data_IF_304288239519
#
_entry.id   IF_304288239519
#
_cell.length_a   1.000
_cell.length_b   1.000
_cell.length_c   1.000
_cell.angle_alpha   90.00
_cell.angle_beta   90.00
_cell.angle_gamma   90.00
#
_symmetry.space_group_name_H-M   'P 1'
#
loop_
_entity.id
_entity.type
_entity.pdbx_description
1 polymer ?
#
# COMPACT_ATOMS: atom_id res chain seq x y z
N UNK A 1 -54.66 -8.82 -28.66
CA UNK A 1 -54.67 -8.69 -27.27
C UNK A 1 -53.50 -9.25 -27.36
N UNK A 2 -53.39 -11.08 -27.53
CA UNK A 2 -52.11 -11.81 -27.19
C UNK A 2 -50.52 -11.30 -27.46
N UNK A 3 -50.53 -10.65 -28.69
CA UNK A 3 -49.30 -10.50 -29.30
C UNK A 3 -48.59 -8.96 -28.19
N UNK A 4 -49.72 -8.28 -28.05
CA UNK A 4 -49.54 -7.11 -26.94
C UNK A 4 -49.09 -7.35 -25.37
N UNK A 5 -49.74 -8.53 -25.16
CA UNK A 5 -49.35 -9.20 -23.85
C UNK A 5 -48.02 -9.66 -23.63
N UNK A 6 -47.58 -10.46 -24.58
CA UNK A 6 -46.44 -11.24 -24.29
C UNK A 6 -45.28 -10.05 -24.68
N UNK A 7 -45.41 -8.59 -25.79
CA UNK A 7 -44.58 -7.90 -25.04
C UNK A 7 -44.14 -7.22 -23.96
N UNK A 8 -45.12 -7.16 -23.36
CA UNK A 8 -45.37 -6.33 -22.52
C UNK A 8 -44.52 -7.63 -21.04
N UNK A 9 -44.56 -8.73 -21.29
CA UNK A 9 -44.40 -10.03 -20.54
C UNK A 9 -42.52 -10.10 -20.71
N UNK A 10 -42.29 -9.86 -21.58
CA UNK A 10 -40.67 -10.24 -22.01
C UNK A 10 -39.98 -8.69 -21.76
N UNK A 11 -40.93 -7.68 -21.90
CA UNK A 11 -40.03 -5.85 -21.65
C UNK A 11 -39.80 -6.27 -19.86
N UNK A 12 -40.78 -6.42 -19.65
CA UNK A 12 -40.57 -6.75 -17.77
C UNK A 12 -39.67 -7.77 -17.02
N UNK A 13 -39.79 -8.84 -18.06
CA UNK A 13 -38.47 -10.15 -17.77
C UNK A 13 -37.25 -9.26 -18.18
N UNK A 14 -36.86 -8.37 -19.13
CA UNK A 14 -35.80 -8.05 -19.50
C UNK A 14 -35.51 -6.89 -17.94
N UNK A 15 -35.96 -6.09 -18.26
CA UNK A 15 -35.65 -4.88 -16.76
C UNK A 15 -35.68 -5.91 -15.54
N UNK A 16 -36.68 -6.69 -15.42
CA UNK A 16 -36.00 -7.49 -14.33
C UNK A 16 -34.65 -7.99 -14.42
N UNK A 17 -34.10 -8.58 -15.17
CA UNK A 17 -33.36 -8.77 -15.40
C UNK A 17 -32.14 -8.08 -15.55
N UNK A 18 -32.28 -6.88 -16.01
CA UNK A 18 -31.47 -5.80 -15.95
C UNK A 18 -31.01 -5.02 -14.67
N UNK A 19 -32.43 -5.25 -13.88
CA UNK A 19 -32.46 -4.67 -11.99
C UNK A 19 -31.35 -5.86 -11.48
N UNK A 20 -32.01 -7.13 -12.09
CA UNK A 20 -30.94 -7.98 -10.80
C UNK A 20 -29.22 -7.72 -11.03
N UNK A 21 -29.23 -7.77 -12.50
CA UNK A 21 -27.54 -7.36 -12.78
C UNK A 21 -26.93 -6.89 -12.06
N UNK A 22 -27.92 -5.42 -12.68
CA UNK A 22 -27.10 -3.99 -11.50
C UNK A 22 -26.65 -4.05 -10.26
N UNK A 23 -28.22 -4.67 -9.77
CA UNK A 23 -27.72 -4.57 -7.98
C UNK A 23 -27.17 -5.67 -7.84
N UNK A 24 -27.04 -6.62 -8.17
CA UNK A 24 -25.14 -8.23 -8.32
C UNK A 24 -24.38 -6.79 -8.74
N UNK A 25 -24.11 -6.01 -9.61
CA UNK A 25 -22.42 -5.67 -9.70
C UNK A 25 -22.31 -4.49 -8.74
N UNK A 26 -23.65 -3.87 -8.25
CA UNK A 26 -23.54 -2.95 -7.17
C UNK A 26 -23.39 -3.97 -5.82
N UNK A 27 -23.39 -4.96 -5.31
CA UNK A 27 -23.37 -5.36 -4.18
C UNK A 27 -21.96 -6.36 -4.29
N UNK A 28 -21.43 -6.14 -5.57
CA UNK A 28 -20.33 -6.35 -5.68
C UNK A 28 -18.90 -5.72 -5.41
N UNK A 29 -19.15 -4.35 -5.76
CA UNK A 29 -18.35 -3.66 -6.30
C UNK A 29 -18.07 -2.76 -4.63
N UNK A 30 -19.33 -2.73 -4.12
CA UNK A 30 -19.27 -2.31 -2.60
C UNK A 30 -18.45 -3.62 -1.74
N UNK A 31 -18.68 -4.83 -2.09
CA UNK A 31 -18.01 -6.00 -1.33
C UNK A 31 -17.02 -5.85 -1.05
N UNK A 32 -16.05 -6.22 -2.46
CA UNK A 32 -15.24 -5.89 -2.61
C UNK A 32 -13.94 -4.63 -2.43
N UNK A 33 -14.90 -3.07 -2.04
CA UNK A 33 -14.02 -2.12 -1.63
C UNK A 33 -13.65 -2.82 0.18
N UNK A 34 -14.57 -3.74 0.52
CA UNK A 34 -14.28 -4.23 2.29
C UNK A 34 -13.91 -5.48 2.70
N UNK A 35 -13.63 -6.09 1.75
CA UNK A 35 -12.61 -6.97 1.65
C UNK A 35 -11.04 -7.37 1.32
N UNK A 36 -10.66 -6.55 2.78
CA UNK A 36 -9.44 -6.24 2.59
C UNK A 36 -8.48 -8.14 2.11
N UNK A 37 -7.56 -7.76 2.15
CA UNK A 37 -7.05 -9.09 1.77
C UNK A 37 -5.68 -8.70 2.27
N UNK A 38 -4.74 -9.70 3.03
CA UNK A 38 -3.40 -10.22 3.08
C UNK A 38 -2.90 -11.11 2.57
N UNK A 39 -1.49 -10.13 1.86
CA UNK A 39 -0.57 -11.26 1.36
C UNK A 39 0.80 -11.36 1.67
N UNK A 40 0.82 -12.97 1.95
CA UNK A 40 2.40 -13.48 2.77
C UNK A 40 2.57 -13.73 1.75
N UNK A 41 4.33 -12.81 1.69
CA UNK A 41 5.05 -13.10 0.90
C UNK A 41 6.30 -13.40 1.52
N UNK A 42 7.36 -14.36 1.07
CA UNK A 42 8.51 -15.09 1.23
C UNK A 42 8.93 -13.90 -0.13
N UNK A 43 10.22 -13.36 0.39
CA UNK A 43 11.37 -12.29 -0.33
C UNK A 43 12.04 -12.91 -0.36
N UNK A 44 13.13 -13.90 -1.43
CA UNK A 44 14.56 -14.16 -1.28
C UNK A 44 15.21 -13.42 -1.93
N UNK A 45 16.19 -13.22 -1.15
CA UNK A 45 17.91 -12.17 -1.34
C UNK A 45 18.86 -12.85 -1.33
N UNK A 46 19.51 -12.89 -2.55
CA UNK A 46 21.21 -13.33 -2.40
C UNK A 46 21.97 -13.52 -1.18
N UNK A 47 22.05 -12.21 -1.12
CA UNK A 47 23.02 -11.83 0.16
C UNK A 47 22.88 -11.47 1.17
N UNK A 48 21.48 -11.58 1.66
CA UNK A 48 20.83 -11.48 2.79
C UNK A 48 21.60 -12.11 4.10
N UNK A 49 21.89 -11.12 5.18
CA UNK A 49 22.23 -11.37 6.21
C UNK A 49 21.51 -12.73 7.19
N UNK A 50 22.49 -14.21 7.32
CA UNK A 50 21.63 -14.69 8.04
C UNK A 50 20.88 -14.33 8.76
N UNK A 51 21.08 -13.06 9.89
CA UNK A 51 20.28 -12.73 10.97
C UNK A 51 19.43 -12.61 10.64
N UNK A 52 19.02 -11.86 9.36
CA UNK A 52 17.61 -11.61 9.28
C UNK A 52 16.74 -12.44 8.80
N UNK A 53 17.40 -13.84 8.50
CA UNK A 53 16.19 -15.21 8.45
C UNK A 53 15.13 -14.80 8.85
N UNK A 54 13.89 -14.91 8.39
CA UNK A 54 12.28 -14.68 9.08
C UNK A 54 11.99 -13.33 9.67
N UNK A 55 12.80 -12.24 9.37
CA UNK A 55 12.69 -10.78 9.28
C UNK A 55 11.47 -10.54 8.71
N UNK A 56 10.23 -9.91 9.39
CA UNK A 56 8.84 -10.13 8.70
C UNK A 56 8.53 -8.19 9.00
N UNK A 57 8.42 -7.81 8.03
CA UNK A 57 7.99 -6.70 7.61
C UNK A 57 5.92 -6.40 6.84
N UNK A 58 5.59 -5.92 7.89
CA UNK A 58 3.95 -5.43 7.31
C UNK A 58 4.25 -3.85 6.52
N UNK A 59 3.77 -4.22 5.52
CA UNK A 59 3.66 -2.76 4.44
C UNK A 59 2.14 -2.45 3.86
N UNK A 60 1.68 -1.48 4.39
CA UNK A 60 0.15 -1.02 3.55
C UNK A 60 0.42 0.56 3.68
N UNK A 61 -0.49 1.00 2.62
CA UNK A 61 -0.80 2.20 2.19
C UNK A 61 -2.03 2.44 2.01
N UNK A 62 -2.03 3.91 1.31
CA UNK A 62 -3.47 3.94 0.74
C UNK A 62 -4.55 3.68 1.51
N UNK A 63 -4.56 4.37 2.87
CA UNK A 63 -5.59 3.74 3.89
C UNK A 63 -6.81 4.41 3.84
N UNK A 64 -6.86 6.08 3.47
CA UNK A 64 -7.67 6.65 3.31
C UNK A 64 -9.10 7.05 4.35
N UNK A 65 -8.63 6.86 6.15
CA UNK A 65 -9.61 6.98 6.82
C UNK A 65 -10.98 7.84 6.78
N UNK A 66 -11.46 7.39 6.77
CA UNK A 66 -13.07 8.17 6.84
C UNK A 66 -13.92 6.87 6.65
N UNK A 67 -14.62 6.90 5.10
CA UNK A 67 -15.95 5.81 5.24
C UNK A 67 -15.04 4.93 3.72
N UNK A 68 -15.03 3.55 3.89
CA UNK A 68 -15.72 3.14 4.92
C UNK A 68 -14.95 2.30 6.42
N UNK A 69 -13.33 3.21 6.53
CA UNK A 69 -12.75 2.82 7.57
C UNK A 69 -13.05 4.17 8.95
N UNK A 70 -14.03 4.01 9.23
CA UNK A 70 -13.93 4.43 10.46
C UNK A 70 -13.78 4.04 11.66
N UNK A 71 -14.41 4.58 13.14
CA UNK A 71 -13.49 4.02 14.28
C UNK A 71 -13.45 2.02 14.40
N UNK A 72 -14.40 1.82 13.90
CA UNK A 72 -14.28 0.32 14.25
C UNK A 72 -13.44 -0.25 13.14
N UNK A 73 -13.35 0.50 12.09
CA UNK A 73 -12.94 -0.18 11.05
C UNK A 73 -11.27 -0.19 11.28
N UNK A 74 -10.82 1.02 11.63
CA UNK A 74 -9.37 1.29 11.88
C UNK A 74 -9.06 0.72 12.92
N UNK A 75 -9.67 0.15 13.89
CA UNK A 75 -9.00 -0.74 14.82
C UNK A 75 -8.96 -1.77 15.16
N UNK A 76 -10.21 -2.26 14.34
CA UNK A 76 -10.35 -3.89 13.54
C UNK A 76 -8.97 -4.35 12.39
N UNK A 77 -8.39 -3.02 11.84
CA UNK A 77 -7.17 -3.10 10.98
C UNK A 77 -5.73 -2.93 12.06
N UNK A 78 -5.87 -2.35 12.53
CA UNK A 78 -4.82 -2.02 13.90
C UNK A 78 -4.44 -3.65 14.40
N UNK A 79 -5.84 -3.90 15.13
CA UNK A 79 -5.64 -5.50 15.30
C UNK A 79 -5.60 -6.62 14.75
N UNK A 80 -5.79 -6.21 13.44
CA UNK A 80 -5.71 -7.17 12.53
C UNK A 80 -3.86 -7.29 12.33
N UNK A 81 -3.20 -6.27 12.07
CA UNK A 81 -1.91 -5.73 11.90
C UNK A 81 -1.03 -6.25 12.88
N UNK A 82 -1.53 -5.84 14.09
CA UNK A 82 -0.75 -6.59 15.31
C UNK A 82 -0.58 -7.80 15.29
N UNK A 83 -1.50 -8.43 14.73
CA UNK A 83 -1.93 -10.22 14.55
C UNK A 83 -0.86 -10.73 14.12
N UNK A 84 0.01 -10.43 12.92
CA UNK A 84 0.97 -10.17 11.95
C UNK A 84 2.45 -10.52 12.50
N UNK A 85 2.53 -9.83 13.76
CA UNK A 85 3.59 -9.90 14.39
C UNK A 85 5.21 -9.48 14.13
N UNK A 86 4.78 -8.52 12.84
CA UNK A 86 5.49 -8.13 12.33
C UNK A 86 7.00 -7.26 12.67
N UNK A 87 8.12 -7.30 12.26
CA UNK A 87 9.37 -6.82 13.39
C UNK A 87 9.18 -5.36 13.14
N UNK A 88 8.73 -4.96 11.91
CA UNK A 88 8.86 -3.58 11.53
C UNK A 88 7.03 -3.01 11.02
N UNK A 89 7.14 -2.14 10.69
CA UNK A 89 5.41 -1.71 10.24
C UNK A 89 5.75 -0.48 9.43
N UNK A 90 6.16 -0.50 8.16
CA UNK A 90 5.73 0.51 6.90
C UNK A 90 4.55 0.93 6.53
N UNK A 91 4.43 2.09 6.20
CA UNK A 91 3.07 2.99 6.14
C UNK A 91 3.62 3.58 4.53
N UNK A 92 3.11 3.27 3.88
CA UNK A 92 3.35 4.11 2.46
C UNK A 92 2.18 5.07 1.87
N UNK A 93 2.13 6.31 3.08
CA UNK A 93 1.04 7.34 2.80
C UNK A 93 -0.47 7.25 2.52
N UNK A 94 -0.86 8.44 1.96
CA UNK A 94 -2.28 8.76 1.63
C UNK A 94 -3.68 8.01 2.98
N UNK A 95 -2.92 8.38 3.99
CA UNK A 95 -3.36 8.00 5.66
C UNK A 95 -4.94 8.94 5.81
N UNK A 96 -5.51 9.83 5.28
CA UNK A 96 -6.81 10.42 5.56
C UNK A 96 -7.40 10.85 4.04
N UNK A 97 -8.25 10.90 3.58
CA UNK A 97 -8.94 10.89 2.84
C UNK A 97 -9.62 12.35 2.27
N UNK A 98 -8.20 13.33 2.64
CA UNK A 98 -8.35 14.20 1.64
C UNK A 98 -9.59 15.62 2.76
N UNK A 99 -10.35 14.88 3.48
CA UNK A 99 -10.76 16.16 4.59
C UNK A 99 -10.46 15.58 5.97
N UNK A 100 -10.45 16.45 6.65
CA UNK A 100 -10.30 16.77 8.68
C UNK A 100 -10.79 15.26 9.21
N UNK A 101 -11.92 14.83 8.69
CA UNK A 101 -12.78 14.32 9.43
C UNK A 101 -11.85 12.64 9.36
N UNK A 102 -10.69 11.86 8.93
CA UNK A 102 -10.24 10.93 8.34
C UNK A 102 -9.15 10.82 10.23
N UNK A 103 -9.06 12.32 10.34
CA UNK A 103 -7.67 12.83 11.32
C UNK A 103 -8.20 11.43 12.91
N UNK A 104 -9.61 11.88 12.96
CA UNK A 104 -10.20 11.59 14.02
C UNK A 104 -10.17 10.06 14.02
N UNK A 105 -9.74 9.40 13.28
CA UNK A 105 -10.35 7.95 13.01
C UNK A 105 -8.44 6.92 12.82
N UNK A 106 -7.78 7.88 12.21
CA UNK A 106 -6.52 7.33 11.98
C UNK A 106 -5.92 7.34 13.08
N UNK A 107 -5.13 8.72 13.45
CA UNK A 107 -4.00 8.74 14.40
C UNK A 107 -4.21 8.07 15.79
N UNK A 108 -6.00 8.42 16.59
CA UNK A 108 -5.73 7.53 17.61
C UNK A 108 -5.86 5.95 17.49
N UNK A 109 -5.68 5.47 16.28
CA UNK A 109 -5.84 3.62 15.60
C UNK A 109 -4.54 3.69 16.18
N UNK A 110 -3.91 4.16 14.96
CA UNK A 110 -2.05 3.89 15.10
C UNK A 110 -0.91 3.65 16.21
N UNK A 111 -1.96 4.58 17.31
CA UNK A 111 -0.95 4.67 18.53
C UNK A 111 -1.08 3.26 19.49
N UNK A 112 -1.82 2.57 18.33
CA UNK A 112 -1.71 0.78 19.07
C UNK A 112 -0.70 0.22 18.10
N UNK A 113 -0.54 0.41 17.06
CA UNK A 113 0.22 -0.91 16.38
C UNK A 113 1.63 -0.82 17.06
N UNK A 114 2.23 -2.39 17.11
CA UNK A 114 2.82 -2.78 17.68
C UNK A 114 3.72 -3.72 16.73
N UNK A 115 5.25 -3.01 16.81
CA UNK A 115 6.22 -3.46 15.77
C UNK A 115 7.36 -3.75 16.95
N UNK A 116 8.43 -4.88 17.28
CA UNK A 116 10.00 -4.34 17.38
C UNK A 116 10.48 -3.63 17.49
N UNK A 117 10.61 -3.50 16.87
CA UNK A 117 11.24 -2.44 16.15
C UNK A 117 10.60 -0.66 15.31
N UNK A 118 9.53 -0.45 15.97
CA UNK A 118 8.58 0.08 15.23
C UNK A 118 7.43 0.29 14.22
N UNK A 119 7.46 1.53 14.16
CA UNK A 119 6.26 2.36 12.76
C UNK A 119 7.29 3.24 11.95
N UNK A 120 7.31 3.32 10.98
CA UNK A 120 7.99 3.88 9.66
C UNK A 120 6.77 4.49 8.36
N UNK A 121 6.46 6.15 8.39
CA UNK A 121 6.14 6.15 7.43
C UNK A 121 6.36 6.90 6.72
N UNK A 122 6.04 7.22 4.91
CA UNK A 122 5.97 8.63 4.47
C UNK A 122 4.54 9.10 3.99
N UNK A 123 5.25 10.18 3.76
CA UNK A 123 3.63 11.29 3.29
C UNK A 123 3.12 10.59 1.41
N UNK A 124 2.08 10.78 1.80
CA UNK A 124 1.69 10.33 0.57
C UNK A 124 0.59 12.33 0.14
N UNK A 125 0.23 12.53 -1.50
CA UNK A 125 -0.16 13.43 -1.76
C UNK A 125 -1.35 14.18 -0.75
N UNK A 126 -2.39 13.08 -0.66
CA UNK A 126 -3.05 13.37 -0.11
C UNK A 126 -3.31 13.91 1.49
N UNK A 127 -2.19 13.51 2.32
CA UNK A 127 -1.24 14.19 3.44
C UNK A 127 -1.17 15.91 3.39
N UNK A 128 -0.78 16.06 2.55
CA UNK A 128 -0.53 17.53 1.95
C UNK A 128 -1.59 18.13 1.87
N UNK A 129 -2.85 17.67 1.37
CA UNK A 129 -4.06 18.54 2.08
C UNK A 129 -4.03 18.87 3.03
N UNK A 130 -3.57 18.74 4.04
CA UNK A 130 -3.51 18.84 5.47
C UNK A 130 -1.89 19.92 5.41
N UNK A 131 -1.90 20.83 6.70
CA UNK A 131 -0.82 21.18 7.33
C UNK A 131 0.45 20.02 7.26
N UNK A 132 1.57 20.33 6.78
CA UNK A 132 2.32 19.32 6.66
C UNK A 132 3.18 19.06 8.29
N UNK A 133 3.03 20.50 8.95
CA UNK A 133 3.31 20.57 10.66
C UNK A 133 2.14 19.65 10.93
N UNK A 134 1.00 19.42 11.09
CA UNK A 134 -0.05 18.90 11.71
C UNK A 134 0.02 17.60 11.39
N UNK A 135 0.49 16.66 10.26
CA UNK A 135 0.93 15.50 9.85
C UNK A 135 2.30 14.77 10.66
N UNK A 136 2.99 15.98 10.40
CA UNK A 136 4.43 15.49 11.40
C UNK A 136 3.77 15.25 12.91
N UNK A 137 3.04 16.18 13.40
CA UNK A 137 2.78 16.71 14.74
C UNK A 137 2.12 15.03 15.55
N UNK A 138 0.59 14.65 14.45
CA UNK A 138 0.39 13.76 14.77
C UNK A 138 0.47 12.40 14.88
N UNK A 139 1.85 12.33 14.05
CA UNK A 139 2.44 10.88 13.52
C UNK A 139 3.01 10.63 14.74
N UNK A 140 3.94 11.77 14.99
CA UNK A 140 4.94 11.69 16.01
C UNK A 140 4.12 11.40 17.76
N UNK A 141 3.01 12.21 17.77
CA UNK A 141 1.91 11.72 18.93
C UNK A 141 1.16 10.29 18.73
N UNK A 142 1.12 9.86 17.60
CA UNK A 142 0.76 8.43 17.48
C UNK A 142 2.13 7.96 17.67
N UNK A 143 3.46 8.19 17.71
CA UNK A 143 4.43 6.99 17.90
C UNK A 143 4.94 6.72 16.53
N UNK A 144 4.74 6.88 15.45
CA UNK A 144 5.04 7.14 14.24
C UNK A 144 5.85 7.79 13.73
N UNK A 145 7.34 6.89 13.57
CA UNK A 145 8.62 8.14 12.46
C UNK A 145 8.00 8.58 11.47
N UNK A 146 7.69 9.55 11.10
CA UNK A 146 7.81 9.98 9.31
C UNK A 146 9.21 10.59 8.82
N UNK A 147 9.41 9.43 7.77
CA UNK A 147 10.55 9.80 6.85
C UNK A 147 10.31 10.73 5.39
N UNK A 148 11.00 11.60 5.43
CA UNK A 148 10.85 12.97 4.60
C UNK A 148 12.38 13.48 4.12
N UNK A 149 12.33 12.40 2.81
CA UNK A 149 13.67 12.20 2.72
C UNK A 149 14.51 12.14 3.85
N UNK A 150 14.86 10.92 4.25
CA UNK A 150 15.59 10.67 5.34
C UNK A 150 15.55 9.16 5.77
N UNK A 151 16.29 8.62 6.27
CA UNK A 151 16.50 7.01 6.45
C UNK A 151 17.19 6.99 7.97
N UNK A 152 16.64 5.92 8.74
CA UNK A 152 17.25 5.23 9.97
C UNK A 152 17.57 4.23 9.61
N UNK A 153 18.20 3.71 10.81
CA UNK A 153 19.32 2.50 10.76
C UNK A 153 18.72 1.82 12.24
N UNK A 154 18.48 0.51 12.15
CA UNK A 154 18.79 -0.11 13.20
C UNK A 154 19.38 -1.25 13.19
N UNK A 155 19.29 -2.55 14.15
CA UNK A 155 19.80 -3.71 14.77
C UNK A 155 19.16 -4.91 14.76
N UNK A 156 18.81 -5.55 14.06
CA UNK A 156 18.06 -6.76 14.34
C UNK A 156 19.26 -8.15 14.24
N UNK A 157 18.59 -8.88 15.82
CA UNK A 157 20.35 -9.97 16.01
C UNK A 157 21.15 -9.72 15.49
N UNK A 158 22.11 -8.24 15.68
CA UNK A 158 22.93 -7.58 15.34
C UNK A 158 23.58 -7.31 13.65
N UNK A 159 22.26 -7.53 12.96
CA UNK A 159 22.45 -7.05 11.59
C UNK A 159 21.69 -5.93 11.18
N UNK A 160 22.40 -4.86 10.42
CA UNK A 160 21.85 -3.67 10.39
C UNK A 160 20.79 -3.47 9.20
N UNK A 161 19.58 -2.66 9.48
CA UNK A 161 18.47 -2.80 8.88
C UNK A 161 18.40 -1.37 8.86
N UNK A 162 18.20 -0.70 7.40
CA UNK A 162 18.33 0.51 6.94
C UNK A 162 16.84 0.96 6.53
N UNK A 163 15.54 1.55 6.99
CA UNK A 163 14.33 1.87 6.70
C UNK A 163 14.31 3.64 5.79
N UNK A 164 14.18 3.71 4.51
CA UNK A 164 14.34 5.15 3.77
C UNK A 164 12.72 5.39 3.25
N UNK A 165 12.69 6.48 3.50
CA UNK A 165 11.53 7.26 3.11
C UNK A 165 11.66 8.44 2.17
N UNK A 166 11.12 8.30 1.13
CA UNK A 166 11.21 9.49 0.08
C UNK A 166 9.94 10.59 0.26
N UNK A 167 10.35 11.75 -0.04
CA UNK A 167 9.29 12.70 -0.22
C UNK A 167 7.95 12.53 -1.17
N UNK A 168 6.73 12.76 -1.18
CA UNK A 168 6.18 12.42 -2.16
C UNK A 168 6.59 13.34 -3.59
N UNK A 169 6.31 12.64 -4.84
CA UNK A 169 6.51 12.98 -6.19
C UNK A 169 5.81 14.67 -6.61
N UNK A 170 4.47 14.24 -6.17
CA UNK A 170 3.81 14.94 -6.90
C UNK A 170 3.08 16.65 -5.52
N UNK A 171 3.11 16.16 -4.43
CA UNK A 171 2.95 17.34 -3.65
C UNK A 171 3.97 18.05 -2.70
N UNK A 172 5.20 16.70 -2.65
CA UNK A 172 6.44 17.34 -1.94
C UNK A 172 7.78 18.03 -3.20
N UNK A 173 8.68 16.94 -2.42
CA UNK A 173 10.35 17.61 -3.01
C UNK A 173 11.00 16.94 -2.36
N UNK A 174 10.86 15.54 -3.46
CA UNK A 174 11.54 14.11 -3.38
C UNK A 174 13.59 14.53 -3.63
N UNK A 175 14.25 14.02 -2.70
CA UNK A 175 15.87 13.99 -2.36
C UNK A 175 16.11 12.74 -2.37
N UNK A 176 16.44 11.92 -3.22
CA UNK A 176 16.83 10.14 -3.41
C UNK A 176 18.42 10.35 -3.32
N UNK A 177 19.01 11.71 -2.96
CA UNK A 177 20.10 11.57 -2.76
C UNK A 177 20.88 11.29 -1.56
N UNK A 178 19.79 12.90 -0.69
CA UNK A 178 19.35 12.70 1.13
C UNK A 178 18.60 11.27 1.66
N UNK A 179 17.85 10.66 1.12
CA UNK A 179 17.04 9.71 1.71
C UNK A 179 18.33 7.94 1.48
N UNK A 180 19.39 8.23 0.78
CA UNK A 180 19.75 7.36 0.82
C UNK A 180 21.30 7.67 1.26
N UNK A 181 21.50 8.39 2.28
CA UNK A 181 22.67 9.24 2.66
C UNK A 181 23.23 8.58 3.76
N UNK A 182 24.45 7.90 3.99
CA UNK A 182 24.71 6.76 4.92
C UNK A 182 24.41 5.64 4.94
N UNK A 183 23.69 5.26 4.14
CA UNK A 183 23.49 3.85 4.18
C UNK A 183 24.53 2.73 3.52
N UNK A 184 24.99 1.88 4.16
CA UNK A 184 25.92 0.96 4.28
C UNK A 184 26.04 -0.05 3.23
N UNK A 185 26.16 -0.21 2.38
CA UNK A 185 25.89 -1.32 1.20
C UNK A 185 25.61 -2.87 1.62
N UNK A 186 26.38 -3.20 2.73
CA UNK A 186 26.79 -4.61 2.96
C UNK A 186 25.44 -4.64 4.08
N UNK A 187 24.48 -3.63 3.96
CA UNK A 187 23.64 -3.97 4.91
C UNK A 187 21.62 -3.82 4.02
N UNK A 188 21.28 -4.59 4.97
CA UNK A 188 19.52 -4.73 4.16
C UNK A 188 18.85 -3.24 4.18
N UNK A 189 18.42 -2.99 3.12
CA UNK A 189 17.87 -1.38 2.89
C UNK A 189 16.63 -1.51 2.19
N UNK A 190 15.90 -0.72 2.90
CA UNK A 190 14.29 -0.79 2.29
C UNK A 190 13.75 0.62 2.01
N UNK A 191 13.43 0.86 0.47
CA UNK A 191 12.56 2.57 0.31
C UNK A 191 11.54 2.52 0.34
N UNK A 192 11.08 3.04 1.02
CA UNK A 192 9.54 3.32 0.63
C UNK A 192 8.90 4.80 0.18
N UNK A 193 8.17 4.51 -0.66
CA UNK A 193 7.68 6.27 -1.82
C UNK A 193 6.32 5.99 -1.80
N UNK A 194 5.47 6.73 -1.74
CA UNK A 194 3.73 7.03 -2.02
C UNK A 194 3.62 6.71 -3.40
N UNK A 195 4.61 7.95 -4.21
CA UNK A 195 4.60 7.29 -5.78
C UNK A 195 5.40 6.67 -6.07
N UNK A 196 4.88 5.46 -7.10
CA UNK A 196 5.74 4.20 -7.91
C UNK A 196 6.50 4.97 -9.03
N UNK A 197 6.36 6.21 -9.26
CA UNK A 197 6.56 6.92 -10.71
C UNK A 197 8.09 7.20 -10.53
N UNK A 198 8.41 7.53 -9.15
CA UNK A 198 10.01 8.21 -8.69
C UNK A 198 10.77 6.71 -8.81
N UNK A 199 10.47 5.49 -9.32
CA UNK A 199 11.54 4.66 -9.45
C UNK A 199 11.83 4.27 -11.29
N UNK A 200 10.81 5.13 -11.63
CA UNK A 200 11.09 5.02 -13.14
C UNK A 200 12.11 6.35 -13.39
N UNK A 201 11.86 7.69 -12.68
CA UNK A 201 12.30 8.92 -13.40
C UNK A 201 13.51 9.66 -12.26
N UNK A 202 13.69 9.50 -11.04
CA UNK A 202 13.97 9.80 -9.86
C UNK A 202 15.25 9.19 -9.62
N UNK A 203 15.64 8.13 -10.05
CA UNK A 203 16.93 7.50 -9.58
C UNK A 203 18.30 7.71 -10.05
N UNK A 204 19.26 8.57 -9.19
CA UNK A 204 20.83 8.72 -10.23
C UNK A 204 21.10 8.04 -10.44
N UNK A 205 21.84 7.51 -12.16
CA UNK A 205 22.58 6.20 -12.42
C UNK A 205 21.71 4.76 -12.50
N UNK A 206 20.36 5.30 -13.03
CA UNK A 206 19.30 4.27 -13.45
C UNK A 206 19.60 2.89 -12.50
N UNK A 207 20.06 3.12 -11.24
CA UNK A 207 20.16 1.92 -10.13
C UNK A 207 19.16 2.27 -8.72
N UNK A 208 18.56 1.46 -8.16
CA UNK A 208 17.77 2.18 -6.65
C UNK A 208 18.38 1.89 -5.84
N UNK A 209 19.77 2.42 -5.89
CA UNK A 209 20.78 3.27 -5.23
C UNK A 209 21.49 2.30 -3.52
N UNK A 210 21.22 1.33 -4.20
CA UNK A 210 21.86 0.28 -3.21
C UNK A 210 20.34 -0.15 -2.33
N UNK A 211 19.34 -0.39 -2.62
CA UNK A 211 18.38 -0.59 -1.62
C UNK A 211 18.02 -2.22 -2.52
N UNK A 212 17.46 -2.99 -1.75
CA UNK A 212 17.25 -4.62 -1.52
C UNK A 212 15.70 -4.78 -1.71
N UNK A 213 14.79 -4.05 -1.76
CA UNK A 213 13.58 -4.06 -1.57
C UNK A 213 12.80 -2.03 -1.84
N UNK A 214 11.95 -2.12 -2.79
CA UNK A 214 11.19 -0.89 -3.04
C UNK A 214 9.66 -1.05 -2.30
N UNK A 215 9.02 -0.25 -1.93
CA UNK A 215 7.55 -0.34 -1.94
C UNK A 215 6.83 0.81 -1.81
N UNK A 216 5.51 0.68 -2.98
CA UNK A 216 4.92 1.75 -2.81
C UNK A 216 3.56 1.65 -2.70
N UNK A 217 2.16 3.30 -2.90
CA UNK A 217 0.87 2.62 -2.64
C UNK A 217 0.26 3.16 -3.87
N UNK A 218 -0.37 4.72 -3.73
CA UNK A 218 -0.61 5.62 -4.76
C UNK A 218 -1.82 5.00 -5.51
N UNK A 219 -1.34 4.45 -6.60
CA UNK A 219 -2.55 3.85 -7.47
C UNK A 219 -3.05 3.06 -7.61
N UNK A 220 -3.89 2.19 -6.31
CA UNK A 220 -5.34 1.73 -5.98
C UNK A 220 -5.42 0.39 -6.77
N UNK A 221 -4.29 0.40 -8.25
CA UNK A 221 -4.39 -0.50 -8.61
C UNK A 221 -5.64 -0.41 -10.10
N UNK A 222 -5.63 1.22 -9.68
CA UNK A 222 -7.10 1.62 -10.41
C UNK A 222 -7.97 1.44 -9.98
N UNK A 223 -8.20 1.04 -8.94
CA UNK A 223 -9.50 1.02 -8.21
C UNK A 223 -11.09 0.73 -8.67
N UNK A 224 -11.22 0.96 -9.73
CA UNK A 224 -12.37 0.11 -10.63
C UNK A 224 -11.54 -0.08 -12.40
N UNK A 225 -11.29 -1.27 -12.27
CA UNK A 225 -10.35 -1.65 -13.85
C UNK A 225 -11.73 -2.76 -14.56
N UNK A 226 -11.54 -2.82 -15.97
CA UNK A 226 -11.87 -3.82 -16.99
C UNK A 226 -11.51 -4.63 -16.61
N UNK A 227 -12.10 -5.48 -16.30
CA UNK A 227 -11.58 -6.81 -15.34
C UNK A 227 -10.57 -7.41 -14.97
N UNK A 228 -10.08 -6.37 -14.67
CA UNK A 228 -8.29 -6.44 -13.81
C UNK A 228 -7.46 -6.20 -15.27
N UNK A 229 -7.85 -5.61 -16.12
CA UNK A 229 -6.85 -5.94 -17.39
C UNK A 229 -6.11 -4.21 -17.65
N UNK A 230 -6.93 -3.54 -17.77
CA UNK A 230 -7.06 -1.97 -17.78
C UNK A 230 -8.12 -1.10 -16.64
N UNK A 231 -7.24 -0.14 -16.30
CA UNK A 231 -7.45 0.69 -15.25
C UNK A 231 -7.22 2.17 -15.61
N UNK A 232 -7.68 3.20 -15.38
CA UNK A 232 -6.92 4.64 -15.04
C UNK A 232 -6.20 4.51 -13.57
N UNK A 233 -4.92 5.17 -13.94
CA UNK A 233 -3.89 5.17 -12.63
C UNK A 233 -3.65 6.27 -12.80
N UNK A 234 -3.23 6.90 -11.31
CA UNK A 234 -2.59 8.02 -11.61
C UNK A 234 -1.37 8.09 -11.24
N UNK A 235 -0.54 7.93 -12.65
CA UNK A 235 0.66 7.61 -12.61
C UNK A 235 1.52 7.73 -14.15
N UNK A 236 2.34 8.25 -14.21
CA UNK A 236 2.99 8.60 -15.64
C UNK A 236 3.42 7.58 -16.41
N UNK A 237 3.65 6.38 -15.68
CA UNK A 237 4.35 5.25 -15.97
C UNK A 237 3.16 4.02 -16.04
N UNK A 238 1.75 4.21 -16.12
CA UNK A 238 0.86 3.51 -16.23
C UNK A 238 0.69 2.25 -16.12
N UNK A 239 1.00 1.14 -17.00
CA UNK A 239 1.03 -0.04 -16.33
C UNK A 239 2.08 -0.64 -16.18
N UNK A 240 3.14 0.05 -16.21
CA UNK A 240 4.32 -0.48 -15.31
C UNK A 240 4.13 -0.38 -13.75
N UNK A 241 3.85 0.19 -13.25
CA UNK A 241 3.67 0.56 -11.81
C UNK A 241 1.93 0.59 -11.43
N UNK A 242 1.33 -0.31 -12.09
CA UNK A 242 0.27 -0.16 -11.93
C UNK A 242 -0.22 -0.90 -10.05
N UNK A 243 -0.21 -2.16 -10.07
CA UNK A 243 -0.18 -2.94 -9.16
C UNK A 243 1.18 -4.27 -8.89
N UNK A 244 1.06 -4.72 -7.98
CA UNK A 244 2.12 -6.14 -7.64
C UNK A 244 3.52 -6.60 -7.73
N UNK A 245 3.97 -7.10 -7.95
CA UNK A 245 5.62 -7.46 -7.76
C UNK A 245 6.03 -7.09 -8.90
N UNK A 246 6.88 -6.29 -9.15
CA UNK A 246 8.21 -6.39 -9.64
C UNK A 246 9.74 -6.85 -9.76
N UNK A 247 10.82 -7.21 -10.53
CA UNK A 247 11.78 -6.71 -10.68
C UNK A 247 13.20 -5.72 -11.86
N UNK A 248 13.20 -5.00 -11.18
CA UNK A 248 13.97 -3.61 -12.05
C UNK A 248 15.51 -3.59 -11.44
N UNK A 249 16.36 -3.37 -12.04
CA UNK A 249 17.74 -3.61 -11.85
C UNK A 249 18.05 -4.59 -10.53
N UNK A 250 17.40 -5.53 -10.39
CA UNK A 250 17.82 -6.53 -9.57
C UNK A 250 16.93 -6.19 -8.13
N UNK A 251 16.33 -5.24 -8.11
CA UNK A 251 15.48 -4.83 -6.75
C UNK A 251 14.06 -4.86 -7.01
N UNK A 252 13.61 -6.10 -6.24
CA UNK A 252 12.32 -6.40 -6.08
C UNK A 252 11.19 -4.48 -5.54
N UNK A 253 10.51 -4.57 -6.38
CA UNK A 253 9.24 -3.30 -6.24
C UNK A 253 7.93 -4.03 -6.54
N UNK A 254 7.52 -3.28 -4.66
CA UNK A 254 5.65 -3.75 -4.61
C UNK A 254 5.18 -2.47 -4.88
N UNK A 255 3.84 -2.84 -5.60
CA UNK A 255 3.19 -1.70 -5.75
C UNK A 255 1.81 -2.37 -5.07
N UNK A 256 1.65 -1.67 -4.25
CA UNK A 256 0.06 -2.35 -3.42
C UNK A 256 -0.90 -1.81 -4.18
N UNK A 257 -2.01 -2.13 -3.69
CA UNK A 257 -3.15 -1.63 -4.08
C UNK A 257 -4.15 -1.03 -3.73
N UNK A 258 -3.57 -0.88 -2.00
CA UNK A 258 -3.69 0.32 -0.91
C UNK A 258 -5.22 -0.08 -0.07
N UNK A 259 -5.27 0.16 1.04
CA UNK A 259 -6.70 -0.34 2.36
C UNK A 259 -7.82 0.21 1.79
N UNK A 260 -7.63 1.71 1.77
CA UNK A 260 -9.11 2.57 1.34
C UNK A 260 -9.38 2.72 -0.11
N UNK A 261 -10.32 3.46 -0.30
CA UNK A 261 -10.54 4.03 -1.28
C UNK A 261 -10.60 5.32 -1.32
N UNK A 262 -10.61 6.16 -2.74
CA UNK A 262 -10.73 7.28 -3.22
C UNK A 262 -12.11 8.14 -3.80
N UNK A 263 -12.82 8.75 -3.19
CA UNK A 263 -14.28 9.18 -3.89
C UNK A 263 -15.45 7.69 -2.79
N UNK A 264 -15.41 7.62 -3.88
CA UNK A 264 -16.39 6.23 -3.76
C UNK A 264 -16.27 5.08 -2.80
N UNK A 265 -16.80 4.53 -1.69
CA UNK A 265 -16.53 3.18 -1.21
C UNK A 265 -16.62 1.94 -1.84
N UNK A 266 -16.13 2.21 -3.44
CA UNK A 266 -16.09 1.13 -3.77
C UNK A 266 -14.59 0.55 -5.34
N UNK A 267 -14.58 -0.78 -5.27
CA UNK A 267 -13.53 -1.17 -6.06
C UNK A 267 -14.23 -2.47 -6.94
N UNK A 268 -13.60 -2.74 -8.17
CA UNK A 268 -13.63 -3.43 -9.01
C UNK A 268 -12.35 -4.40 -9.68
N UNK A 269 -12.50 -5.52 -9.39
CA UNK A 269 -11.08 -6.15 -9.83
C UNK A 269 -9.26 -5.37 -9.37
N UNK A 270 -10.08 -4.94 -8.12
CA UNK A 270 -8.80 -3.96 -7.58
C UNK A 270 -9.02 -4.35 -6.21
N UNK A 271 -8.57 -5.59 -5.38
CA UNK A 271 -9.19 -5.45 -4.21
C UNK A 271 -8.56 -4.72 -3.35
N UNK A 272 -8.97 -4.60 -1.83
CA UNK A 272 -8.46 -3.84 -0.85
C UNK A 272 -6.95 -4.46 -0.58
N UNK A 273 -5.27 -4.57 0.00
CA UNK A 273 -4.45 -5.46 -0.25
C UNK A 273 -3.74 -4.64 1.27
N UNK A 274 -3.01 -5.71 1.85
CA UNK A 274 -1.68 -5.52 2.75
C UNK A 274 -0.94 -7.01 2.88
N UNK A 275 0.55 -6.17 2.57
CA UNK A 275 1.36 -7.12 2.63
C UNK A 275 2.35 -7.20 4.02
N UNK A 276 2.79 -8.64 4.47
CA UNK A 276 3.25 -9.31 4.83
C UNK A 276 4.67 -9.88 4.37
N UNK A 277 5.91 -9.43 4.47
CA UNK A 277 6.66 -9.75 3.77
C UNK A 277 8.15 -10.49 5.01
N UNK A 278 8.06 -11.45 4.50
CA UNK A 278 9.19 -12.45 5.53
C UNK A 278 10.54 -12.64 4.25
N UNK A 279 11.48 -12.10 4.82
CA UNK A 279 12.95 -11.94 4.60
C UNK A 279 13.51 -13.93 4.39
N UNK A 280 13.85 -13.88 3.09
CA UNK A 280 14.83 -15.12 3.07
C UNK A 280 15.95 -15.27 2.55
N UNK A 281 16.95 -16.04 3.03
CA UNK A 281 18.18 -16.31 2.47
C UNK A 281 17.96 -17.05 1.01
N UNK A 282 18.34 -16.79 -0.26
CA UNK A 282 18.18 -17.54 -1.04
C UNK A 282 18.36 -17.01 -2.62
N UNK A 283 18.47 -17.71 -4.18
CA UNK A 283 18.21 -17.12 -5.49
C UNK A 283 17.27 -16.00 -4.94
N UNK A 284 17.77 -14.69 -5.51
CA UNK A 284 15.84 -14.15 -6.02
C UNK A 284 14.91 -14.13 -6.61
N UNK A 285 14.01 -14.27 -5.25
CA UNK A 285 12.77 -14.93 -6.08
C UNK A 285 11.44 -14.17 -4.63
N UNK A 286 10.41 -14.07 -5.51
CA UNK A 286 9.03 -13.69 -4.56
C UNK A 286 8.19 -14.62 -4.76
N UNK A 287 8.00 -15.36 -3.22
CA UNK A 287 6.77 -16.32 -3.23
C UNK A 287 5.71 -16.06 -2.72
N UNK A 288 4.75 -15.98 -3.28
CA UNK A 288 3.23 -15.91 -2.81
C UNK A 288 2.86 -17.19 -1.87
N UNK A 289 2.66 -16.80 -0.40
CA UNK A 289 2.58 -18.32 0.07
C UNK A 289 1.14 -18.37 0.92
N UNK A 290 0.50 -17.43 -0.01
CA UNK A 290 -1.70 -17.82 -0.04
C UNK A 290 -2.28 -18.24 -1.52
N UNK A 291 -1.18 -18.22 -2.63
CA UNK A 291 -1.34 -18.72 -3.68
C UNK A 291 -1.40 -20.79 -3.25
N UNK A 292 -1.23 -21.33 -2.70
CA UNK A 292 -0.63 -22.14 -1.87
C UNK A 292 -1.43 -23.26 -1.19
N UNK A 293 -2.26 -22.84 -0.60
CA UNK A 293 -3.47 -22.98 0.38
C UNK A 293 -4.84 -22.85 -0.32
#
# INVERSE_FOLDING_TARGET
VSAFFQHYHLAIIILTAVVVFVSLLLYRVVAEAKDLRIRHVQLRIPDLDPRLEGFKIFFGADIHAGLPLRHKGMSNLVTFINKQQADVILLGGDYVGGNFRGNQYFYPAVKNLEARHGTYAVMGNHDYWETEADVERLMAEAGVTLLRNDNIRFEHNGAGVNIAGVDDLWAGKPDLEKTSAGIAQNEFAVMISHNPDIFADGLPNDNLGGFDLALAGHTHAGQITGFGKWAYAPTDHGKRYLKDWRIEDGVPILVTNGVGTIGFPIRFYAPAEIHVIELSRGPQEIIDLDASA
#
